data_IF_178576922841
#
_entry.id   IF_178576922841
#
_cell.length_a   1.000
_cell.length_b   1.000
_cell.length_c   1.000
_cell.angle_alpha   90.00
_cell.angle_beta   90.00
_cell.angle_gamma   90.00
#
_symmetry.space_group_name_H-M   'P 1'
#
loop_
_entity.id
_entity.type
_entity.pdbx_description
1 polymer ?
#
# COMPACT_ATOMS: atom_id res chain seq x y z
N UNK A 1 27.61 19.05 -15.33
CA UNK A 1 27.63 20.39 -14.64
C UNK A 1 27.25 20.04 -13.16
N UNK A 2 27.75 20.37 -11.87
CA UNK A 2 26.91 21.21 -10.63
C UNK A 2 27.12 22.60 -10.24
N UNK A 3 26.06 22.99 -9.84
CA UNK A 3 25.59 24.37 -9.27
C UNK A 3 25.30 23.82 -7.76
N UNK A 4 26.24 24.91 -7.00
CA UNK A 4 25.62 24.83 -5.60
C UNK A 4 25.36 26.17 -5.21
N UNK A 5 24.62 25.59 -4.30
CA UNK A 5 22.82 26.76 -4.04
C UNK A 5 23.37 26.20 -2.24
N UNK A 6 22.41 27.72 -2.19
CA UNK A 6 22.50 27.54 -0.21
C UNK A 6 20.84 27.56 -0.06
N UNK A 7 20.26 26.83 0.66
CA UNK A 7 19.15 26.86 0.71
C UNK A 7 18.61 26.47 2.10
N UNK A 8 17.77 27.14 3.07
CA UNK A 8 17.09 27.38 4.10
C UNK A 8 16.34 26.42 4.18
N UNK A 9 16.10 25.68 4.85
CA UNK A 9 14.96 24.33 5.12
C UNK A 9 14.25 24.30 6.53
N UNK A 10 13.43 24.05 6.72
CA UNK A 10 12.63 23.98 7.93
C UNK A 10 13.61 22.81 8.85
N UNK A 11 13.54 22.95 9.93
CA UNK A 11 13.94 21.99 11.33
C UNK A 11 13.84 20.64 11.05
N UNK A 12 12.67 20.05 10.92
CA UNK A 12 11.63 19.02 11.06
C UNK A 12 12.65 18.00 9.43
N UNK A 13 12.25 18.79 8.69
CA UNK A 13 13.12 18.34 7.36
C UNK A 13 14.47 18.24 7.19
N UNK A 14 15.25 19.03 7.75
CA UNK A 14 16.65 18.67 7.88
C UNK A 14 16.73 17.27 9.06
N UNK A 15 15.85 17.08 9.87
CA UNK A 15 16.14 16.11 10.69
C UNK A 15 16.16 14.68 10.05
N UNK A 16 14.47 14.99 9.66
CA UNK A 16 14.77 13.62 8.56
C UNK A 16 15.30 13.63 7.70
N UNK A 17 15.70 14.08 6.28
CA UNK A 17 16.90 14.26 5.92
C UNK A 17 17.78 13.17 6.05
N UNK A 18 18.26 14.31 7.41
CA UNK A 18 19.91 13.25 7.89
C UNK A 18 19.73 11.93 8.46
N UNK A 19 18.17 11.48 8.77
CA UNK A 19 18.12 10.15 9.31
C UNK A 19 18.12 9.56 8.32
N UNK A 20 17.21 9.39 6.58
CA UNK A 20 17.61 9.18 5.23
C UNK A 20 18.90 8.93 5.54
N UNK A 21 19.55 9.53 5.31
CA UNK A 21 21.12 9.74 5.16
C UNK A 21 22.35 8.44 5.79
N UNK A 22 21.33 8.24 6.82
CA UNK A 22 22.29 7.77 8.14
C UNK A 22 21.98 6.06 7.66
N UNK A 23 20.18 5.84 7.33
CA UNK A 23 19.86 5.07 6.74
C UNK A 23 20.32 4.59 5.40
N UNK A 24 20.66 4.84 4.72
CA UNK A 24 20.74 4.90 3.54
C UNK A 24 22.82 4.88 2.86
N UNK A 25 22.88 5.23 4.13
CA UNK A 25 24.81 5.38 3.86
C UNK A 25 25.12 6.58 2.37
N UNK A 26 24.18 8.08 2.66
CA UNK A 26 24.39 8.60 1.78
C UNK A 26 24.67 9.64 2.08
N UNK A 27 25.21 10.61 1.20
CA UNK A 27 25.60 11.80 1.92
C UNK A 27 24.37 13.01 2.19
N UNK A 28 24.62 13.73 2.83
CA UNK A 28 23.23 14.45 2.83
C UNK A 28 22.53 15.30 1.56
N UNK A 29 23.57 15.47 0.59
CA UNK A 29 23.28 16.07 -0.08
C UNK A 29 22.96 15.20 -1.79
N UNK A 30 23.28 13.99 -1.20
CA UNK A 30 22.85 13.03 -2.25
C UNK A 30 21.31 12.74 -2.25
N UNK A 31 20.94 12.80 -0.66
CA UNK A 31 19.67 12.19 -0.10
C UNK A 31 18.39 13.63 -0.61
N UNK A 32 19.27 14.65 -0.21
CA UNK A 32 18.23 16.17 -1.07
C UNK A 32 17.90 16.02 -2.07
N UNK A 33 19.01 15.86 -2.90
CA UNK A 33 19.22 15.59 -4.54
C UNK A 33 18.42 14.60 -5.11
N UNK A 34 18.11 13.61 -4.62
CA UNK A 34 17.54 12.57 -5.18
C UNK A 34 15.99 12.69 -4.37
N UNK A 35 15.86 13.27 -3.31
CA UNK A 35 14.22 13.80 -2.88
C UNK A 35 13.84 15.00 -3.94
N UNK A 36 14.67 15.71 -4.51
CA UNK A 36 13.88 16.81 -4.87
C UNK A 36 13.96 15.78 -6.41
N UNK A 37 14.50 15.66 -7.34
CA UNK A 37 14.82 14.43 -8.05
C UNK A 37 13.25 13.54 -8.09
N UNK A 38 12.75 13.33 -7.22
CA UNK A 38 11.78 12.30 -7.10
C UNK A 38 10.37 13.15 -7.18
N UNK A 39 10.29 14.18 -6.20
CA UNK A 39 9.32 15.17 -6.10
C UNK A 39 8.88 15.64 -7.66
N UNK A 40 9.70 16.10 -8.16
CA UNK A 40 9.81 16.95 -9.80
C UNK A 40 9.44 15.89 -10.73
N UNK A 41 10.08 14.58 -10.61
CA UNK A 41 9.35 13.56 -11.43
C UNK A 41 7.66 13.01 -11.21
N UNK A 42 7.56 13.04 -9.94
CA UNK A 42 6.21 12.77 -9.59
C UNK A 42 5.38 13.84 -9.97
N UNK A 43 5.44 15.20 -9.87
CA UNK A 43 5.05 16.70 -10.25
C UNK A 43 4.63 16.21 -11.30
N UNK A 44 5.15 15.95 -12.44
CA UNK A 44 4.96 15.97 -14.00
C UNK A 44 4.24 14.12 -13.60
N UNK A 45 4.43 13.40 -13.34
CA UNK A 45 3.74 12.09 -13.45
C UNK A 45 2.32 12.44 -13.13
N UNK A 46 2.08 13.41 -12.29
CA UNK A 46 0.52 14.24 -11.75
C UNK A 46 -0.48 14.09 -13.45
N UNK A 47 0.06 14.55 -14.39
CA UNK A 47 -0.49 14.56 -15.79
C UNK A 47 -1.67 13.26 -16.33
N UNK A 48 -0.50 12.32 -15.84
CA UNK A 48 -1.31 11.30 -16.76
C UNK A 48 -1.75 10.01 -15.69
N UNK A 49 -2.39 10.11 -14.91
CA UNK A 49 -3.13 8.96 -13.70
C UNK A 49 -4.19 8.41 -14.72
N UNK A 50 -4.50 7.59 -15.22
CA UNK A 50 -5.70 7.25 -15.74
C UNK A 50 -6.57 6.80 -14.73
N UNK A 51 -7.95 7.60 -14.34
CA UNK A 51 -9.05 7.71 -13.49
C UNK A 51 -8.95 6.28 -12.90
N UNK A 52 -9.24 5.90 -11.97
CA UNK A 52 -9.32 5.31 -11.18
C UNK A 52 -11.20 4.81 -11.69
N UNK A 53 -11.81 3.76 -12.69
CA UNK A 53 -12.90 3.60 -12.82
C UNK A 53 -13.25 2.33 -12.28
N UNK A 54 -14.16 2.64 -10.97
CA UNK A 54 -14.82 1.15 -10.20
C UNK A 54 -16.28 0.85 -11.37
N UNK A 55 -15.90 -0.20 -12.19
CA UNK A 55 -17.25 -0.87 -12.32
C UNK A 55 -18.28 -1.25 -11.26
N UNK A 56 -18.90 -0.68 -10.69
CA UNK A 56 -20.16 -1.60 -9.87
C UNK A 56 -20.65 -2.56 -10.35
N UNK A 57 -20.41 -3.86 -9.97
CA UNK A 57 -21.15 -4.49 -10.39
C UNK A 57 -22.48 -5.04 -9.54
N UNK A 58 -23.45 -4.88 -10.16
CA UNK A 58 -24.88 -5.30 -10.32
C UNK A 58 -25.11 -6.49 -9.49
N UNK A 59 -25.21 -7.25 -8.22
CA UNK A 59 -25.15 -8.11 -7.99
C UNK A 59 -26.59 -8.82 -8.01
N UNK A 60 -27.45 -8.16 -8.64
CA UNK A 60 -28.81 -7.94 -8.55
C UNK A 60 -29.80 -8.16 -7.62
N UNK A 61 -31.07 -8.49 -7.10
CA UNK A 61 -32.14 -8.80 -5.81
C UNK A 61 -30.96 -9.99 -5.13
N UNK A 62 -29.97 -9.67 -3.75
CA UNK A 62 -29.79 -10.74 -3.54
C UNK A 62 -30.65 -11.79 -2.98
N UNK A 63 -30.28 -12.93 -3.19
CA UNK A 63 -31.46 -14.21 -3.33
C UNK A 63 -32.00 -14.13 -1.71
N UNK A 64 -33.31 -14.01 -1.86
CA UNK A 64 -34.46 -13.97 -0.87
C UNK A 64 -34.19 -15.54 -0.12
N UNK A 65 -32.94 -14.65 1.18
CA UNK A 65 -32.69 -15.23 2.11
C UNK A 65 -31.06 -15.69 2.55
N UNK A 66 -30.27 -14.68 1.73
CA UNK A 66 -28.77 -14.29 1.70
C UNK A 66 -29.05 -13.05 2.24
N UNK A 67 -28.25 -12.48 3.90
CA UNK A 67 -28.28 -11.35 4.13
C UNK A 67 -26.84 -10.78 4.20
N UNK A 68 -26.67 -9.67 3.02
CA UNK A 68 -25.53 -9.41 2.89
C UNK A 68 -24.61 -8.77 3.98
N UNK A 69 -25.49 -8.15 5.42
CA UNK A 69 -24.47 -7.86 6.73
C UNK A 69 -24.36 -9.28 7.61
N UNK A 70 -24.72 -10.24 7.06
CA UNK A 70 -24.26 -11.11 8.03
C UNK A 70 -22.82 -12.72 7.25
N UNK A 71 -22.97 -11.86 5.87
CA UNK A 71 -21.27 -12.43 5.00
C UNK A 71 -20.26 -13.17 6.16
N UNK A 72 -19.77 -12.83 6.77
CA UNK A 72 -19.24 -13.03 8.10
C UNK A 72 -19.83 -14.29 9.19
N UNK A 73 -20.69 -14.85 8.70
CA UNK A 73 -21.61 -15.89 9.25
C UNK A 73 -21.73 -17.35 8.62
N UNK A 74 -21.14 -17.14 7.13
CA UNK A 74 -21.11 -18.07 6.44
C UNK A 74 -19.63 -18.70 6.51
N UNK A 75 -18.66 -18.22 7.39
CA UNK A 75 -17.68 -18.40 7.65
C UNK A 75 -17.35 -19.91 8.57
N UNK A 76 -18.50 -19.81 9.52
CA UNK A 76 -18.35 -20.87 10.74
C UNK A 76 -19.24 -22.06 10.26
N UNK A 77 -20.13 -22.45 9.08
CA UNK A 77 -20.37 -23.64 8.53
C UNK A 77 -19.53 -24.17 7.72
N UNK A 78 -18.46 -23.83 7.24
CA UNK A 78 -17.63 -24.29 6.35
C UNK A 78 -16.19 -24.89 7.77
N UNK A 79 -16.42 -24.97 8.91
CA UNK A 79 -15.50 -25.14 9.64
C UNK A 79 -15.56 -26.63 10.30
N UNK A 80 -17.40 -27.05 10.12
CA UNK A 80 -17.40 -28.32 10.60
C UNK A 80 -17.71 -29.53 9.89
N UNK A 81 -16.66 -29.50 9.01
CA UNK A 81 -17.14 -30.35 7.85
C UNK A 81 -15.66 -31.51 7.68
N UNK A 82 -14.49 -30.67 8.43
CA UNK A 82 -13.32 -31.23 8.10
C UNK A 82 -12.71 -32.00 8.94
N UNK A 83 -13.07 -32.73 10.02
CA UNK A 83 -12.50 -33.48 10.85
C UNK A 83 -13.13 -34.54 11.40
N UNK A 84 -13.04 -35.64 10.43
CA UNK A 84 -13.33 -36.62 9.84
C UNK A 84 -12.71 -38.02 8.75
N UNK A 85 -11.76 -37.13 8.39
CA UNK A 85 -10.54 -37.49 7.22
C UNK A 85 -9.01 -37.64 7.75
N UNK A 86 -8.95 -37.80 8.75
CA UNK A 86 -7.12 -38.18 9.24
C UNK A 86 -7.37 -38.82 10.28
N UNK A 87 -7.89 -39.73 10.83
CA UNK A 87 -7.69 -40.45 11.63
C UNK A 87 -8.51 -41.75 11.34
N UNK A 88 -8.31 -42.52 10.37
CA UNK A 88 -8.06 -43.97 10.54
C UNK A 88 -7.31 -44.74 8.71
N UNK A 89 -6.29 -45.12 9.34
CA UNK A 89 -5.65 -46.10 8.84
C UNK A 89 -4.87 -46.27 9.95
N UNK A 90 -4.75 -47.76 10.51
CA UNK A 90 -4.33 -48.90 10.38
C UNK A 90 -4.78 -50.08 10.45
N UNK A 91 -4.43 -51.15 8.93
CA UNK A 91 -4.16 -52.20 9.03
C UNK A 91 -5.29 -52.83 9.06
#
# INVERSE_FOLDING_TARGET
MSTTLTLTIDDDLAELLQRRARESDMSFREVVNAALRRSLAEAESTGDKPAITVRPHDFGSIRPGIDPDRFNQLLDDLEGGEFLRKSHNPG
#
